data_IF_893077280205
#
_entry.id   IF_893077280205
#
_cell.length_a   1.000
_cell.length_b   1.000
_cell.length_c   1.000
_cell.angle_alpha   90.00
_cell.angle_beta   90.00
_cell.angle_gamma   90.00
#
_symmetry.space_group_name_H-M   'P 1'
#
loop_
_entity.id
_entity.type
_entity.pdbx_description
1 polymer ?
#
# COMPACT_ATOMS: atom_id res chain seq x y z
N UNK A 1 -16.52 7.62 -5.55
CA UNK A 1 -16.45 9.44 -5.51
C UNK A 1 -15.50 9.97 -6.66
N UNK A 2 -14.38 10.21 -6.22
CA UNK A 2 -13.46 10.87 -7.08
C UNK A 2 -13.42 10.83 -8.26
N UNK A 3 -13.50 9.08 -8.83
CA UNK A 3 -13.54 9.04 -10.06
C UNK A 3 -14.89 9.23 -10.64
N UNK A 4 -15.93 9.04 -9.98
CA UNK A 4 -17.35 9.09 -10.84
C UNK A 4 -17.62 11.08 -11.19
N UNK A 5 -16.77 11.89 -10.08
CA UNK A 5 -16.59 13.41 -10.39
C UNK A 5 -15.81 13.80 -11.24
N UNK A 6 -14.61 13.30 -11.80
CA UNK A 6 -13.89 12.92 -12.65
C UNK A 6 -14.47 12.80 -14.20
N UNK A 7 -14.96 12.02 -13.97
CA UNK A 7 -15.52 11.40 -15.19
C UNK A 7 -16.72 12.33 -15.75
N UNK A 8 -18.00 12.34 -14.40
CA UNK A 8 -18.41 13.70 -15.17
C UNK A 8 -18.13 14.90 -15.71
N UNK A 9 -17.00 15.75 -15.03
CA UNK A 9 -16.11 16.48 -15.73
C UNK A 9 -15.55 16.56 -16.62
N UNK A 10 -15.40 15.23 -17.10
CA UNK A 10 -14.29 14.83 -18.64
C UNK A 10 -15.51 14.80 -19.55
N UNK A 11 -16.84 14.46 -19.57
CA UNK A 11 -17.56 14.56 -20.41
C UNK A 11 -18.50 15.04 -20.51
N UNK A 12 -18.89 16.02 -19.45
CA UNK A 12 -19.72 16.85 -19.68
C UNK A 12 -19.26 18.43 -19.76
N UNK A 13 -19.05 18.99 -20.79
CA UNK A 13 -18.44 20.14 -20.95
C UNK A 13 -19.30 20.87 -20.99
N UNK A 14 -19.91 22.37 -20.24
CA UNK A 14 -20.34 23.15 -20.00
C UNK A 14 -19.95 24.25 -21.25
N UNK A 15 -20.94 25.26 -21.23
CA UNK A 15 -20.46 26.30 -22.78
C UNK A 15 -19.79 27.20 -21.22
N UNK A 16 -20.12 27.49 -19.79
CA UNK A 16 -19.39 27.67 -19.03
C UNK A 16 -17.74 27.73 -18.74
N UNK A 17 -17.06 28.34 -18.65
CA UNK A 17 -15.53 28.15 -18.82
C UNK A 17 -15.25 27.59 -17.17
N UNK A 18 -16.03 26.74 -16.62
CA UNK A 18 -15.78 26.31 -15.01
C UNK A 18 -16.48 24.61 -15.49
N UNK A 19 -15.49 23.68 -15.07
CA UNK A 19 -15.41 22.10 -14.84
C UNK A 19 -17.04 22.12 -13.96
N UNK A 20 -17.53 21.37 -14.39
CA UNK A 20 -19.48 20.66 -14.15
C UNK A 20 -18.76 19.82 -12.58
N UNK A 21 -17.55 19.55 -12.09
CA UNK A 21 -17.64 18.78 -11.29
C UNK A 21 -16.78 19.78 -9.66
N UNK A 22 -16.75 21.53 -10.19
CA UNK A 22 -17.00 22.48 -9.15
C UNK A 22 -18.26 23.19 -8.63
N UNK A 23 -19.44 22.15 -9.58
CA UNK A 23 -20.42 23.25 -9.00
C UNK A 23 -20.81 22.39 -7.31
N UNK A 24 -21.07 23.84 -6.87
CA UNK A 24 -21.17 23.35 -5.22
C UNK A 24 -22.39 22.08 -5.57
N UNK A 25 -23.26 22.12 -5.67
CA UNK A 25 -24.67 20.91 -5.48
C UNK A 25 -23.77 19.83 -5.98
N UNK A 26 -23.00 19.51 -6.75
CA UNK A 26 -22.62 18.16 -7.07
C UNK A 26 -21.54 18.18 -6.05
N UNK A 27 -20.65 18.97 -5.53
CA UNK A 27 -19.92 18.58 -4.67
C UNK A 27 -20.19 18.50 -3.43
N UNK A 28 -21.67 18.56 -3.16
CA UNK A 28 -22.21 18.58 -1.64
C UNK A 28 -22.85 16.81 -1.73
N UNK A 29 -23.11 16.63 -3.19
CA UNK A 29 -24.38 15.75 -3.25
C UNK A 29 -23.23 14.87 -3.15
N UNK A 30 -21.80 14.82 -4.01
CA UNK A 30 -20.68 13.78 -3.68
C UNK A 30 -20.08 13.29 -2.57
N UNK A 31 -20.20 14.47 -1.55
CA UNK A 31 -19.77 14.67 -0.08
C UNK A 31 -20.98 13.74 0.75
N UNK A 32 -22.11 14.39 0.76
CA UNK A 32 -23.04 13.09 1.30
C UNK A 32 -22.92 11.64 0.66
N UNK A 33 -23.05 11.39 -0.44
CA UNK A 33 -22.87 10.41 -0.55
C UNK A 33 -21.27 9.00 -0.28
N UNK A 34 -20.36 9.99 -0.47
CA UNK A 34 -18.96 9.58 0.84
C UNK A 34 -19.53 9.39 2.26
N UNK A 35 -19.97 10.08 2.98
CA UNK A 35 -20.64 10.11 4.37
C UNK A 35 -21.32 8.86 4.01
N UNK A 36 -22.47 8.79 3.59
CA UNK A 36 -23.04 7.53 3.29
C UNK A 36 -22.34 5.53 3.63
N UNK A 37 -21.31 6.32 2.64
CA UNK A 37 -20.01 5.15 2.51
C UNK A 37 -19.30 5.60 2.30
N UNK A 38 -18.30 5.35 3.04
CA UNK A 38 -17.34 5.88 3.16
C UNK A 38 -16.08 4.70 2.68
N UNK A 39 -14.85 5.18 2.40
CA UNK A 39 -13.89 4.01 2.10
C UNK A 39 -13.63 4.15 3.29
N UNK A 40 -13.61 2.27 3.69
CA UNK A 40 -13.07 1.73 4.73
C UNK A 40 -11.50 1.07 4.22
N UNK A 41 -10.57 1.22 5.00
CA UNK A 41 -9.68 0.20 4.84
C UNK A 41 -9.78 -1.06 4.81
N UNK A 42 -9.43 -1.92 3.75
CA UNK A 42 -9.04 -3.15 3.18
C UNK A 42 -9.17 -4.36 4.89
N UNK A 43 -7.67 -3.89 5.47
CA UNK A 43 -7.16 -4.65 6.62
C UNK A 43 -7.15 -4.04 7.61
N UNK A 44 -7.74 -4.83 8.66
CA UNK A 44 -7.64 -4.32 10.31
C UNK A 44 -6.42 -4.29 11.13
N UNK A 45 -6.18 -5.63 10.65
CA UNK A 45 -4.68 -5.42 11.25
C UNK A 45 -3.81 -5.94 10.26
N UNK A 46 -2.09 -6.05 10.40
CA UNK A 46 -1.35 -6.01 9.61
C UNK A 46 -0.61 -7.37 10.03
N UNK A 47 0.53 -8.09 9.06
CA UNK A 47 1.25 -9.20 9.17
C UNK A 47 2.67 -8.62 10.12
N UNK A 48 3.43 -9.51 10.61
CA UNK A 48 4.64 -9.07 11.00
C UNK A 48 5.90 -9.27 9.98
N UNK A 49 6.33 -8.33 9.87
CA UNK A 49 7.64 -8.18 8.66
C UNK A 49 8.55 -8.97 9.68
N UNK A 50 9.01 -9.43 10.74
CA UNK A 50 9.77 -10.23 10.93
C UNK A 50 9.94 -11.63 11.05
N UNK A 51 8.25 -12.22 10.77
CA UNK A 51 7.87 -13.27 10.71
C UNK A 51 8.51 -13.81 9.24
N UNK A 52 8.17 -12.75 8.56
CA UNK A 52 8.88 -13.02 6.66
C UNK A 52 10.31 -12.91 6.40
N UNK A 53 10.86 -11.89 7.14
CA UNK A 53 12.36 -12.06 7.08
C UNK A 53 13.17 -13.22 7.50
N UNK A 54 12.51 -13.33 9.32
CA UNK A 54 13.04 -14.93 9.50
C UNK A 54 12.98 -16.10 8.39
N UNK A 55 11.79 -15.78 7.62
CA UNK A 55 11.68 -17.51 6.91
C UNK A 55 12.87 -17.52 5.75
N UNK A 56 12.95 -15.57 5.22
CA UNK A 56 13.86 -15.49 3.96
C UNK A 56 15.44 -16.00 4.44
N UNK A 57 15.42 -15.56 6.27
CA UNK A 57 16.94 -15.92 7.00
C UNK A 57 16.89 -17.69 6.35
N UNK A 58 16.60 -18.15 6.52
CA UNK A 58 16.30 -19.72 6.18
C UNK A 58 16.68 -20.14 5.19
N UNK A 59 16.65 -19.22 4.09
CA UNK A 59 17.18 -20.00 2.59
C UNK A 59 19.22 -19.70 2.74
N UNK A 60 19.47 -20.74 1.54
CA UNK A 60 20.84 -20.93 1.18
C UNK A 60 21.21 -19.76 0.85
N UNK A 61 22.87 -19.72 0.42
CA UNK A 61 23.69 -18.72 -0.04
C UNK A 61 23.32 -18.60 -1.35
N UNK A 62 22.94 -16.87 -1.51
CA UNK A 62 23.09 -16.34 -2.86
C UNK A 62 23.09 -16.86 -3.77
N UNK A 63 24.85 -17.73 -4.25
CA UNK A 63 24.96 -18.49 -5.18
C UNK A 63 24.21 -19.82 -5.86
N UNK A 64 23.76 -20.49 -4.59
CA UNK A 64 22.91 -21.12 -4.47
C UNK A 64 21.67 -21.43 -5.11
N UNK A 65 20.77 -20.54 -4.63
CA UNK A 65 19.38 -19.99 -5.06
C UNK A 65 19.15 -19.70 -6.72
N UNK A 66 18.07 -20.78 -6.87
CA UNK A 66 17.68 -20.36 -8.30
C UNK A 66 17.38 -18.59 -8.47
N UNK A 67 17.48 -18.39 -9.77
CA UNK A 67 17.26 -16.96 -10.61
C UNK A 67 16.13 -16.71 -9.97
N UNK A 68 14.88 -17.68 -9.80
CA UNK A 68 13.39 -17.25 -9.41
C UNK A 68 13.27 -17.07 -7.76
N UNK A 69 14.09 -17.56 -7.10
CA UNK A 69 14.02 -17.80 -5.78
C UNK A 69 14.72 -16.12 -5.12
N UNK A 70 16.19 -15.97 -5.86
CA UNK A 70 16.56 -14.73 -5.71
C UNK A 70 15.96 -13.15 -6.16
N UNK A 71 15.46 -13.31 -7.53
CA UNK A 71 14.56 -12.19 -8.09
C UNK A 71 12.86 -12.14 -6.66
N UNK A 72 12.40 -12.90 -6.00
CA UNK A 72 11.69 -13.23 -4.85
C UNK A 72 11.98 -12.64 -3.93
N UNK A 73 13.27 -12.75 -3.14
CA UNK A 73 13.54 -12.25 -1.87
C UNK A 73 14.23 -10.53 -2.55
N UNK A 74 14.37 -10.25 -3.84
CA UNK A 74 14.52 -8.84 -4.02
C UNK A 74 13.86 -7.89 -4.14
N UNK A 75 12.84 -8.58 -4.50
CA UNK A 75 11.40 -8.25 -4.97
C UNK A 75 10.44 -7.82 -3.23
N UNK A 76 10.80 -8.91 -2.53
CA UNK A 76 10.37 -8.49 -1.24
C UNK A 76 11.03 -7.95 -0.03
N UNK A 77 12.49 -7.89 -0.62
CA UNK A 77 12.98 -6.79 0.36
C UNK A 77 13.09 -5.60 -0.18
N UNK A 78 13.11 -5.07 -1.31
CA UNK A 78 12.75 -4.07 -1.87
C UNK A 78 11.02 -3.29 -1.53
N UNK A 79 10.55 -4.42 -1.54
CA UNK A 79 9.16 -3.33 -0.82
C UNK A 79 9.17 -3.49 0.60
N UNK A 80 9.70 -4.24 0.96
CA UNK A 80 9.58 -3.93 2.35
C UNK A 80 10.35 -2.63 2.94
N UNK A 81 11.51 -1.99 2.29
CA UNK A 81 12.83 -1.17 2.16
C UNK A 81 12.34 0.31 1.88
N UNK A 82 11.75 0.17 0.78
CA UNK A 82 11.42 1.51 -0.02
C UNK A 82 9.30 1.63 0.24
N UNK A 83 8.98 0.99 0.65
CA UNK A 83 7.15 0.76 1.43
C UNK A 83 6.71 1.49 -0.25
N UNK A 84 7.14 1.38 -1.35
CA UNK A 84 6.22 1.86 -2.64
C UNK A 84 5.42 0.25 -2.56
N UNK A 85 4.73 0.97 -3.87
CA UNK A 85 3.71 0.30 -4.27
C UNK A 85 4.08 -0.89 -4.99
N UNK A 86 3.78 -1.88 -5.65
CA UNK A 86 4.45 -3.41 -6.49
C UNK A 86 4.75 -2.88 -7.88
N UNK A 87 3.59 -2.08 -8.25
CA UNK A 87 3.68 -1.36 -9.62
C UNK A 87 4.49 -0.47 -9.46
N UNK A 88 5.44 0.02 -8.75
CA UNK A 88 6.79 0.90 -9.11
C UNK A 88 8.09 -0.07 -9.13
N UNK A 89 8.01 -1.39 -8.60
CA UNK A 89 8.79 -2.37 -8.43
C UNK A 89 9.26 -2.69 -10.04
N UNK A 90 8.03 -2.75 -10.59
CA UNK A 90 8.24 -3.66 -11.92
C UNK A 90 8.41 -2.15 -12.68
N UNK A 91 8.56 -1.07 -12.42
CA UNK A 91 9.39 0.47 -13.65
C UNK A 91 10.82 0.31 -13.38
N UNK A 92 11.75 -0.74 -12.18
CA UNK A 92 13.22 -0.34 -11.84
C UNK A 92 13.77 -0.96 -13.07
N UNK A 93 14.42 0.42 -13.72
CA UNK A 93 15.94 0.12 -14.94
C UNK A 93 16.80 -0.34 -14.43
N UNK A 94 17.69 -1.00 -14.47
CA UNK A 94 19.43 -1.45 -14.22
C UNK A 94 20.08 -0.06 -14.30
N UNK A 95 19.84 0.96 -15.28
CA UNK A 95 20.25 2.34 -15.91
C UNK A 95 20.10 3.30 -14.73
N UNK A 96 18.82 3.11 -14.47
CA UNK A 96 18.38 4.48 -13.15
C UNK A 96 18.86 4.19 -11.96
N UNK A 97 19.74 3.36 -11.45
CA UNK A 97 20.44 2.59 -10.11
C UNK A 97 21.44 3.22 -9.67
N UNK A 98 21.20 4.44 -9.09
CA UNK A 98 22.59 5.05 -8.74
C UNK A 98 23.07 4.11 -7.10
N UNK A 99 24.42 3.68 -7.24
CA UNK A 99 25.01 3.56 -5.60
C UNK A 99 26.01 4.99 -5.34
N UNK A 100 25.47 5.05 -3.83
CA UNK A 100 26.61 6.03 -3.10
C UNK A 100 27.24 5.27 -2.09
N UNK A 101 27.75 6.04 -1.62
CA UNK A 101 28.66 5.20 -0.08
C UNK A 101 27.56 5.09 0.89
N UNK A 102 26.31 5.82 0.82
CA UNK A 102 25.69 5.74 2.08
C UNK A 102 23.87 4.88 1.91
N UNK A 103 24.39 4.42 0.59
CA UNK A 103 22.66 3.71 0.39
C UNK A 103 22.69 3.77 -1.54
N UNK A 104 21.35 3.14 -1.90
CA UNK A 104 21.14 3.22 -3.36
C UNK A 104 20.07 4.28 -3.60
N UNK A 105 20.04 5.26 -4.63
CA UNK A 105 18.82 6.00 -4.97
C UNK A 105 18.37 5.03 -6.36
N UNK A 106 17.24 4.80 -6.38
CA UNK A 106 16.51 4.45 -7.50
C UNK A 106 15.39 5.43 -8.36
N UNK A 107 15.87 5.77 -9.57
CA UNK A 107 15.27 6.84 -9.75
C UNK A 107 13.80 5.53 -10.79
N UNK A 108 12.32 6.33 -10.85
CA UNK A 108 11.41 6.12 -11.41
C UNK A 108 11.09 6.73 -12.49
N UNK A 109 11.45 6.98 -13.59
CA UNK A 109 10.84 8.14 -14.57
C UNK A 109 9.96 7.68 -15.55
N UNK A 110 9.35 6.60 -15.75
CA UNK A 110 8.41 5.71 -16.42
C UNK A 110 7.10 6.21 -15.53
N UNK A 111 5.92 6.50 -16.42
CA UNK A 111 4.90 7.27 -16.00
C UNK A 111 4.03 5.84 -15.45
N UNK A 112 3.67 5.39 -14.50
CA UNK A 112 3.20 4.34 -13.99
C UNK A 112 1.87 4.00 -14.87
N UNK A 113 1.82 3.30 -16.35
CA UNK A 113 0.50 3.08 -16.26
C UNK A 113 0.07 1.94 -16.30
N UNK A 114 -1.65 2.15 -15.92
CA UNK A 114 -2.06 0.85 -15.81
C UNK A 114 -2.65 -0.38 -16.65
N UNK A 115 -2.45 -0.11 -17.94
CA UNK A 115 -3.00 -1.12 -19.40
C UNK A 115 -1.70 -1.44 -20.32
N UNK A 116 -0.46 -2.54 -19.54
CA UNK A 116 0.23 -3.36 -20.73
C UNK A 116 0.44 -4.65 -20.11
N UNK A 117 0.10 -5.87 -21.54
CA UNK A 117 0.52 -6.96 -20.72
C UNK A 117 1.68 -7.63 -20.17
N UNK A 118 1.35 -8.36 -19.29
CA UNK A 118 2.32 -9.64 -18.54
C UNK A 118 3.64 -8.27 -17.52
N UNK A 119 3.30 -8.39 -16.24
CA UNK A 119 4.34 -7.53 -15.41
C UNK A 119 4.06 -8.11 -13.81
N UNK A 120 2.71 -7.13 -13.56
CA UNK A 120 2.78 -7.02 -12.52
C UNK A 120 1.97 -8.19 -11.69
N UNK A 121 1.27 -8.93 -12.16
CA UNK A 121 0.55 -10.37 -11.69
C UNK A 121 1.19 -11.60 -11.76
N UNK A 122 2.23 -11.39 -11.94
CA UNK A 122 3.91 -12.61 -11.93
C UNK A 122 4.20 -12.13 -10.66
N UNK A 123 4.87 -10.76 -10.29
CA UNK A 123 5.56 -10.40 -8.92
C UNK A 123 4.33 -10.75 -8.18
N UNK A 124 3.43 -10.22 -8.24
CA UNK A 124 1.94 -10.45 -7.15
C UNK A 124 1.58 -11.68 -6.96
N UNK A 125 2.24 -12.90 -8.08
CA UNK A 125 1.73 -14.15 -7.47
C UNK A 125 2.77 -14.42 -6.65
N UNK A 126 4.25 -14.59 -7.05
CA UNK A 126 5.14 -14.92 -6.49
C UNK A 126 5.26 -14.43 -4.84
N UNK A 127 4.55 -12.83 -4.63
CA UNK A 127 4.65 -12.31 -3.52
C UNK A 127 3.69 -12.45 -2.42
N UNK A 128 2.50 -13.44 -3.10
CA UNK A 128 1.50 -13.99 -2.55
C UNK A 128 2.02 -15.77 -2.05
N UNK A 129 2.70 -16.10 -2.93
CA UNK A 129 3.52 -17.49 -2.64
C UNK A 129 4.59 -17.42 -1.23
N UNK A 130 5.23 -16.44 -1.49
CA UNK A 130 6.32 -15.80 -0.61
C UNK A 130 5.51 -15.83 0.64
N UNK A 131 4.57 -14.97 1.16
CA UNK A 131 3.48 -14.53 2.21
C UNK A 131 2.93 -15.97 3.19
N UNK A 132 2.58 -17.16 1.92
CA UNK A 132 1.58 -18.29 2.35
C UNK A 132 2.73 -19.29 2.97
N UNK A 133 4.25 -19.55 2.26
CA UNK A 133 5.07 -20.37 2.85
C UNK A 133 6.16 -19.86 3.82
N UNK A 134 5.94 -18.57 4.76
CA UNK A 134 6.25 -18.23 5.80
C UNK A 134 4.95 -18.31 6.67
N UNK A 135 3.72 -18.89 6.00
CA UNK A 135 2.85 -18.91 7.43
C UNK A 135 1.82 -17.84 7.22
N UNK A 136 2.29 -17.09 6.21
CA UNK A 136 1.43 -15.45 6.29
C UNK A 136 0.10 -14.75 5.93
N UNK A 137 -1.14 -15.54 6.33
CA UNK A 137 -2.29 -16.19 5.47
C UNK A 137 -3.38 -14.76 5.29
N UNK A 138 -4.51 -14.45 4.51
CA UNK A 138 -4.75 -13.88 4.24
C UNK A 138 -4.35 -12.29 3.62
N UNK A 139 -3.39 -12.07 3.14
CA UNK A 139 -2.49 -10.67 2.40
C UNK A 139 -2.59 -10.92 1.34
N UNK A 140 -2.43 -9.83 0.76
CA UNK A 140 -2.06 -9.55 -0.84
C UNK A 140 -0.84 -8.49 -1.03
N UNK A 141 -0.40 -8.20 -2.18
CA UNK A 141 1.13 -7.88 -2.40
C UNK A 141 0.93 -6.38 -1.95
N UNK A 142 -0.44 -5.54 -1.41
CA UNK A 142 -0.43 -3.95 -1.36
C UNK A 142 -0.15 -4.05 0.06
N UNK A 143 -0.56 -5.72 0.96
CA UNK A 143 -0.44 -5.20 2.21
C UNK A 143 1.00 -4.78 2.65
N UNK A 144 2.21 -5.15 1.82
CA UNK A 144 3.47 -5.16 1.96
C UNK A 144 3.65 -3.51 2.48
N UNK A 145 3.36 -2.35 1.97
CA UNK A 145 3.16 -1.31 2.14
C UNK A 145 2.53 -0.52 3.39
N UNK A 146 1.55 -1.30 3.80
CA UNK A 146 1.14 -1.50 5.46
C UNK A 146 2.18 -1.91 6.41
N UNK A 147 2.09 -2.81 6.68
CA UNK A 147 3.21 -3.62 7.32
C UNK A 147 4.40 -2.98 7.08
N UNK A 148 5.32 -2.42 6.16
CA UNK A 148 6.46 -1.85 6.32
C UNK A 148 6.55 -0.50 7.05
N UNK A 149 5.26 0.38 6.39
CA UNK A 149 5.10 1.45 7.23
C UNK A 149 4.52 1.72 8.57
N UNK A 150 4.00 0.38 9.23
CA UNK A 150 3.53 0.26 10.46
C UNK A 150 4.88 -0.11 11.10
N UNK A 151 5.93 -0.96 11.00
CA UNK A 151 7.07 -1.73 10.99
C UNK A 151 7.92 -0.10 11.05
N UNK A 152 8.05 0.62 10.25
CA UNK A 152 9.36 1.94 10.28
C UNK A 152 8.38 2.81 11.57
N UNK A 153 7.07 3.13 11.84
CA UNK A 153 6.46 3.33 12.81
C UNK A 153 7.15 3.02 14.48
N UNK A 154 6.99 1.32 14.11
CA UNK A 154 7.41 0.90 15.53
C UNK A 154 8.40 1.31 15.74
N UNK A 155 9.79 1.13 14.60
CA UNK A 155 10.72 1.51 14.87
C UNK A 155 11.66 2.83 15.14
N UNK A 156 10.41 3.79 15.35
CA UNK A 156 10.77 5.51 15.92
C UNK A 156 10.61 6.18 15.07
N UNK A 157 10.92 5.95 13.52
CA UNK A 157 11.06 6.42 12.51
C UNK A 157 10.07 7.60 12.57
N UNK A 158 10.39 9.29 12.15
CA UNK A 158 9.47 10.16 11.96
C UNK A 158 7.87 9.75 11.35
N UNK A 159 7.21 10.38 11.49
CA UNK A 159 5.97 10.17 10.34
C UNK A 159 6.48 11.16 8.98
N UNK A 160 6.93 12.23 8.86
CA UNK A 160 7.33 13.28 8.13
C UNK A 160 8.02 12.29 7.30
N UNK A 161 8.95 11.71 7.72
CA UNK A 161 10.19 10.69 6.78
C UNK A 161 9.46 9.46 6.48
N UNK A 162 8.30 8.89 6.73
CA UNK A 162 7.78 7.63 6.68
C UNK A 162 6.81 8.20 5.24
N UNK A 163 5.83 9.43 5.69
CA UNK A 163 5.18 9.75 4.78
C UNK A 163 6.01 10.17 3.15
N UNK A 164 6.96 11.23 3.53
CA UNK A 164 7.92 11.50 2.47
C UNK A 164 8.61 10.08 1.88
N UNK A 165 8.55 9.09 2.53
CA UNK A 165 9.76 7.88 1.74
C UNK A 165 8.65 6.86 0.94
N UNK A 166 6.93 7.18 1.52
CA UNK A 166 5.77 6.10 0.79
C UNK A 166 5.07 7.21 -0.27
N UNK A 167 5.79 8.47 0.03
CA UNK A 167 4.88 9.71 -0.90
C UNK A 167 3.35 9.58 -0.93
N UNK A 168 3.80 9.87 0.28
CA UNK A 168 2.13 10.23 1.04
C UNK A 168 1.83 11.64 1.18
N UNK A 169 0.89 12.39 0.70
CA UNK A 169 0.99 14.05 1.36
C UNK A 169 0.37 14.04 1.98
N UNK A 170 -0.10 13.58 2.70
CA UNK A 170 -1.04 14.06 4.03
C UNK A 170 -1.20 12.66 5.15
N UNK A 171 -1.05 12.72 6.33
CA UNK A 171 -0.91 11.93 7.74
C UNK A 171 -1.91 11.19 7.64
N UNK A 172 -3.68 11.93 7.69
CA UNK A 172 -4.49 11.25 7.87
C UNK A 172 -4.44 10.35 6.89
N UNK A 173 -3.92 10.06 5.92
CA UNK A 173 -3.89 9.29 4.56
C UNK A 173 -3.38 7.66 5.22
N UNK A 174 -2.01 8.24 5.99
CA UNK A 174 -1.49 6.92 6.03
C UNK A 174 -2.31 6.44 7.99
N UNK A 175 -2.96 7.31 8.51
CA UNK A 175 -3.70 6.53 9.74
C UNK A 175 -4.59 5.73 9.20
N UNK A 176 -5.49 6.51 8.11
CA UNK A 176 -6.59 5.88 7.80
C UNK A 176 -6.78 4.41 7.05
N UNK A 177 -5.57 4.52 6.57
CA UNK A 177 -5.34 3.22 5.65
C UNK A 177 -4.54 2.46 5.75
N UNK A 178 -3.24 2.59 6.18
CA UNK A 178 -1.90 1.90 6.22
C UNK A 178 -1.50 1.50 7.75
N UNK A 179 -1.49 2.36 8.64
CA UNK A 179 -0.95 1.98 9.89
C UNK A 179 -1.93 1.43 10.54
N UNK A 180 -1.49 0.06 11.00
CA UNK A 180 -1.94 -1.33 11.41
C UNK A 180 -1.44 -1.69 12.84
N UNK A 181 -1.64 -2.56 13.24
CA UNK A 181 -1.33 -3.05 14.84
C UNK A 181 -0.77 -4.45 14.12
N UNK A 182 0.01 -5.27 14.51
CA UNK A 182 0.36 -6.52 14.40
C UNK A 182 -0.24 -7.41 14.85
N UNK A 183 -1.32 -8.34 13.72
CA UNK A 183 -2.24 -9.59 14.63
C UNK A 183 -0.71 -10.34 15.44
N UNK A 184 -1.47 -10.29 16.83
CA UNK A 184 -0.98 -11.27 17.60
C UNK A 184 -1.13 -12.46 17.14
N UNK A 185 -0.49 -13.27 17.06
CA UNK A 185 -0.44 -14.93 16.72
C UNK A 185 -1.04 -15.61 17.91
N UNK A 186 -2.72 -15.53 18.02
CA UNK A 186 -3.15 -15.95 19.10
C UNK A 186 -4.45 -16.07 19.30
N UNK A 187 -5.27 -15.07 18.42
CA UNK A 187 -7.12 -14.92 18.35
C UNK A 187 -7.31 -15.54 17.21
N UNK A 188 -7.25 -16.24 17.08
CA UNK A 188 -8.29 -17.00 16.70
C UNK A 188 -9.89 -16.74 16.55
N UNK A 189 -10.63 -15.24 16.56
CA UNK A 189 -11.90 -14.91 16.23
C UNK A 189 -11.98 -14.88 14.99
N UNK A 190 -13.09 -15.92 14.43
CA UNK A 190 -14.62 -16.22 13.65
C UNK A 190 -15.20 -14.88 13.79
N UNK A 191 -14.96 -14.03 12.58
CA UNK A 191 -15.41 -12.93 12.23
C UNK A 191 -17.08 -12.75 12.16
N UNK A 192 -18.12 -13.61 12.68
CA UNK A 192 -19.22 -12.74 12.36
C UNK A 192 -19.23 -11.41 11.84
N UNK A 193 -19.69 -10.91 10.09
CA UNK A 193 -19.78 -9.68 10.39
C UNK A 193 -20.92 -9.00 11.08
N UNK A 194 -20.41 -8.08 12.29
CA UNK A 194 -21.90 -7.15 12.67
C UNK A 194 -22.01 -5.60 11.74
N UNK A 195 -22.45 -5.06 11.63
CA UNK A 195 -22.84 -3.64 10.97
C UNK A 195 -22.09 -2.85 12.05
N UNK A 196 -21.94 -1.91 11.27
CA UNK A 196 -20.94 -0.53 12.00
C UNK A 196 -22.17 0.02 13.29
N UNK A 197 -21.67 0.20 14.30
CA UNK A 197 -21.54 1.02 15.30
C UNK A 197 -20.90 1.69 15.46
N UNK A 198 -21.74 3.22 15.58
CA UNK A 198 -20.98 4.34 16.03
C UNK A 198 -20.70 4.60 17.13
N UNK A 199 -18.84 4.77 17.08
CA UNK A 199 -18.28 5.34 18.35
C UNK A 199 -18.36 6.80 18.31
N UNK A 200 -19.14 7.19 19.23
CA UNK A 200 -19.36 9.06 20.01
C UNK A 200 -18.16 8.65 21.49
N UNK A 201 -17.34 9.47 20.45
CA UNK A 201 -16.03 9.73 21.85
C UNK A 201 -16.61 11.22 22.23
N UNK A 202 -17.28 11.10 23.45
CA UNK A 202 -17.33 11.89 24.58
C UNK A 202 -16.04 12.52 24.96
N UNK A 203 -15.87 13.50 24.83
CA UNK A 203 -14.47 14.38 25.65
C UNK A 203 -15.49 15.03 26.46
N UNK A 204 -15.45 15.21 28.18
CA UNK A 204 -15.80 15.58 28.84
C UNK A 204 -14.73 16.79 29.03
N UNK A 205 -15.18 17.86 29.04
CA UNK A 205 -14.44 19.22 29.74
C UNK A 205 -13.80 19.08 30.78
#
# INVERSE_FOLDING_TARGET
MNTARSAISAVVQTHTDRSIGTDPRIVRFMKGAYELRPALPRYKDTWDVEQLLGYIRTWKNNSELSLKLLTMKLCALLLLASAQRLQTIHLIKKEWIEFHEQGCRIHILDKVKHSKPASKDTIARWMRTLLREAGIENCTPHSFRGASASAMMKSGVTLADICKKAGWSNASTFYKFYYRQTSTSGETTERKVKPAQKLILDYTV
#
